data_IF_570916874940
#
_entry.id   IF_570916874940
#
_cell.length_a   1.000
_cell.length_b   1.000
_cell.length_c   1.000
_cell.angle_alpha   90.00
_cell.angle_beta   90.00
_cell.angle_gamma   90.00
#
_symmetry.space_group_name_H-M   'P 1'
#
loop_
_entity.id
_entity.type
_entity.pdbx_description
1 polymer ?
#
# COMPACT_ATOMS: atom_id res chain seq x y z
N UNK A 1 5.83 11.01 7.45
CA UNK A 1 4.77 10.52 8.70
C UNK A 1 3.21 10.71 8.34
N UNK A 2 2.59 9.57 8.46
CA UNK A 2 1.31 9.85 8.29
C UNK A 2 0.35 11.08 9.14
N UNK A 3 -0.23 12.26 8.23
CA UNK A 3 -0.45 13.12 8.69
C UNK A 3 -1.76 13.00 8.17
N UNK A 4 -2.94 14.07 8.99
CA UNK A 4 -4.31 14.01 8.49
C UNK A 4 -4.88 13.90 7.25
N UNK A 5 -3.92 14.98 6.25
CA UNK A 5 -4.00 14.93 4.85
C UNK A 5 -4.24 13.63 4.26
N UNK A 6 -2.59 12.55 4.27
CA UNK A 6 -2.81 11.51 3.65
C UNK A 6 -3.66 10.24 4.03
N UNK A 7 -3.94 10.54 5.55
CA UNK A 7 -5.30 9.85 6.20
C UNK A 7 -6.19 9.52 5.74
N UNK A 8 -6.84 11.35 5.34
CA UNK A 8 -7.92 11.40 4.73
C UNK A 8 -7.83 10.29 3.41
N UNK A 9 -7.08 10.93 2.71
CA UNK A 9 -6.81 10.83 1.00
C UNK A 9 -6.88 9.24 0.54
N UNK A 10 -5.86 8.52 1.80
CA UNK A 10 -6.12 6.93 1.77
C UNK A 10 -7.75 6.22 2.42
N UNK A 11 -8.67 6.64 2.94
CA UNK A 11 -9.56 6.40 3.79
C UNK A 11 -10.48 6.72 2.18
N UNK A 12 -10.90 7.72 1.74
CA UNK A 12 -11.59 7.83 0.89
C UNK A 12 -11.29 7.29 -0.63
N UNK A 13 -9.94 6.66 -0.68
CA UNK A 13 -9.41 5.68 -2.04
C UNK A 13 -10.35 4.75 -1.58
N UNK A 14 -9.68 4.00 -0.32
CA UNK A 14 -10.56 2.92 -0.23
C UNK A 14 -11.84 2.44 0.28
N UNK A 15 -12.73 3.48 0.75
CA UNK A 15 -14.22 3.45 0.09
C UNK A 15 -14.73 3.72 -0.77
N UNK A 16 -14.14 4.25 -1.63
CA UNK A 16 -14.15 4.04 -3.66
C UNK A 16 -14.07 2.99 -3.87
N UNK A 17 -13.10 2.27 -3.40
CA UNK A 17 -12.43 0.91 -3.90
C UNK A 17 -13.67 -0.08 -3.56
N UNK A 18 -13.64 -0.33 -2.17
CA UNK A 18 -15.27 -0.83 -1.46
C UNK A 18 -16.21 -0.95 -2.24
N UNK A 19 -16.45 0.23 -2.77
CA UNK A 19 -18.27 0.23 -3.52
C UNK A 19 -17.67 -0.19 -4.56
N UNK A 20 -16.84 -0.26 -5.22
CA UNK A 20 -16.64 -1.08 -6.46
C UNK A 20 -16.56 -2.31 -6.63
N UNK A 21 -16.83 -2.89 -5.27
CA UNK A 21 -16.63 -4.42 -4.57
C UNK A 21 -15.32 -5.16 -4.92
N UNK A 22 -14.29 -4.26 -5.06
CA UNK A 22 -12.79 -4.59 -4.13
C UNK A 22 -12.41 -5.40 -3.56
N UNK A 23 -13.16 -5.72 -2.25
CA UNK A 23 -13.87 -5.85 -0.89
C UNK A 23 -14.72 -6.46 -0.82
N UNK A 24 -14.63 -8.13 -1.29
CA UNK A 24 -15.41 -8.83 -0.99
C UNK A 24 -15.96 -9.21 0.30
N UNK A 25 -14.67 -9.41 0.89
CA UNK A 25 -15.24 -9.84 2.40
C UNK A 25 -13.94 -8.94 3.44
N UNK A 26 -13.34 -9.34 4.12
CA UNK A 26 -12.82 -8.89 5.16
C UNK A 26 -11.58 -7.90 4.48
N UNK A 27 -11.14 -8.62 3.46
CA UNK A 27 -10.09 -7.93 2.94
C UNK A 27 -9.98 -7.65 1.65
N UNK A 28 -8.76 -6.48 1.13
CA UNK A 28 -9.06 -6.22 -0.28
C UNK A 28 -8.96 -7.66 -1.37
N UNK A 29 -9.48 -7.07 -2.22
CA UNK A 29 -8.81 -8.74 -3.89
C UNK A 29 -7.07 -7.52 -3.99
N UNK A 30 -6.21 -8.59 -4.66
CA UNK A 30 -5.58 -8.29 -5.12
C UNK A 30 -5.24 -6.76 -5.72
N UNK A 31 -6.15 -7.05 -6.93
CA UNK A 31 -6.45 -5.86 -7.84
C UNK A 31 -7.10 -4.84 -7.26
N UNK A 32 -7.61 -4.87 -5.93
CA UNK A 32 -8.51 -3.60 -4.98
C UNK A 32 -7.45 -3.10 -4.62
N UNK A 33 -6.25 -3.73 -4.27
CA UNK A 33 -4.97 -3.14 -3.18
C UNK A 33 -4.01 -2.58 -4.07
N UNK A 34 -3.81 -3.37 -5.01
CA UNK A 34 -3.33 -2.31 -6.14
C UNK A 34 -3.95 -1.30 -6.73
N UNK A 35 -4.81 -1.31 -7.06
CA UNK A 35 -5.87 0.19 -7.56
C UNK A 35 -5.61 1.08 -6.05
N UNK A 36 -5.84 0.39 -4.84
CA UNK A 36 -5.77 1.88 -3.81
C UNK A 36 -3.98 2.39 -3.88
N UNK A 37 -2.95 1.34 -4.03
CA UNK A 37 -1.87 2.07 -4.04
C UNK A 37 -1.45 2.98 -4.80
N UNK A 38 -1.59 2.65 -6.11
CA UNK A 38 -1.28 3.31 -7.14
C UNK A 38 -2.25 4.57 -7.47
N UNK A 39 -3.23 4.89 -6.97
CA UNK A 39 -4.13 5.84 -6.63
C UNK A 39 -3.57 6.74 -5.45
N UNK A 40 -3.25 6.28 -4.17
CA UNK A 40 -2.95 6.89 -3.01
C UNK A 40 -1.11 7.56 -3.62
N UNK A 41 -0.49 6.86 -4.35
CA UNK A 41 0.94 7.63 -5.05
C UNK A 41 0.57 9.03 -5.76
N UNK A 42 -0.69 8.75 -6.83
CA UNK A 42 -0.63 9.47 -7.75
C UNK A 42 -1.54 10.69 -6.94
N UNK A 43 -2.09 10.63 -5.82
CA UNK A 43 -2.72 11.77 -5.49
C UNK A 43 -2.06 12.44 -4.33
N UNK A 44 -0.29 12.01 -3.63
CA UNK A 44 -0.14 12.34 -2.16
C UNK A 44 1.55 12.84 -2.58
N UNK A 45 1.96 12.37 -3.91
CA UNK A 45 2.83 12.42 -4.66
C UNK A 45 4.33 12.17 -3.57
N UNK A 46 3.96 10.93 -2.82
CA UNK A 46 4.88 11.08 -1.55
C UNK A 46 5.84 9.85 -1.92
N UNK A 47 6.50 9.62 -3.11
CA UNK A 47 6.93 8.44 -3.75
C UNK A 47 7.15 7.16 -3.00
N UNK A 48 5.81 6.53 -2.66
CA UNK A 48 5.70 6.05 -1.71
C UNK A 48 4.51 5.01 -2.51
N UNK A 49 4.94 4.12 -3.81
CA UNK A 49 4.36 3.24 -4.82
C UNK A 49 4.33 2.19 -4.43
N UNK A 50 3.51 1.61 -5.52
CA UNK A 50 3.91 0.18 -5.32
C UNK A 50 4.50 -0.21 -7.30
N UNK A 51 5.60 -1.23 -6.63
CA UNK A 51 5.70 -1.69 -7.71
C UNK A 51 5.25 -3.26 -8.09
N UNK A 52 4.48 -2.64 -9.37
CA UNK A 52 4.11 -3.73 -9.69
C UNK A 52 4.24 -5.33 -10.35
N UNK A 53 6.21 -4.73 -10.49
CA UNK A 53 7.10 -5.64 -11.31
C UNK A 53 7.17 -6.72 -10.17
N UNK A 54 8.16 -6.13 -9.08
CA UNK A 54 8.51 -6.96 -7.83
C UNK A 54 7.31 -6.89 -6.80
N UNK A 55 6.19 -6.46 -7.28
CA UNK A 55 4.55 -6.86 -6.36
C UNK A 55 4.98 -6.64 -4.63
N UNK A 56 6.18 -5.28 -4.66
CA UNK A 56 6.67 -5.01 -3.18
C UNK A 56 6.10 -2.98 -3.04
N UNK A 57 6.12 -2.83 -2.30
CA UNK A 57 6.29 -1.25 -1.61
C UNK A 57 7.47 -0.70 -2.71
N UNK A 58 7.18 0.18 -2.85
CA UNK A 58 8.58 0.64 -3.85
C UNK A 58 8.01 2.43 -2.50
N UNK A 59 9.72 2.59 -2.00
CA UNK A 59 9.95 3.52 -1.14
C UNK A 59 10.90 4.11 -1.32
N UNK A 60 11.74 5.09 -0.71
CA UNK A 60 13.25 5.53 -1.15
C UNK A 60 13.96 4.81 0.55
N UNK A 61 15.15 5.03 0.63
CA UNK A 61 15.50 4.20 1.50
C UNK A 61 15.79 4.30 2.87
N UNK A 62 15.49 6.07 3.23
CA UNK A 62 15.28 6.37 3.97
C UNK A 62 14.04 6.24 5.17
N UNK A 63 13.14 6.36 4.10
CA UNK A 63 11.55 6.08 4.78
C UNK A 63 11.63 4.33 5.10
N UNK A 64 12.25 3.47 4.63
CA UNK A 64 12.47 2.27 4.84
C UNK A 64 13.26 1.94 5.96
N UNK A 65 14.42 2.76 6.14
CA UNK A 65 15.18 2.80 7.60
C UNK A 65 14.49 3.60 8.82
N UNK A 66 13.98 4.21 8.61
CA UNK A 66 12.76 4.59 9.80
C UNK A 66 11.76 4.14 9.91
N UNK A 67 11.14 3.43 8.67
CA UNK A 67 9.82 2.46 9.25
C UNK A 67 10.56 1.20 9.93
N UNK A 68 11.51 0.70 9.54
CA UNK A 68 12.39 -1.12 9.89
C UNK A 68 12.90 -0.72 11.23
N UNK A 69 12.96 0.26 11.58
CA UNK A 69 13.18 0.87 13.13
C UNK A 69 12.08 0.54 13.91
N UNK A 70 10.54 0.92 13.79
CA UNK A 70 9.78 0.76 14.45
C UNK A 70 9.42 -0.49 13.96
N UNK A 71 8.93 -1.22 13.03
CA UNK A 71 8.37 -2.40 12.31
C UNK A 71 9.00 -3.03 11.61
N UNK A 72 10.23 -3.46 12.32
CA UNK A 72 11.12 -4.72 12.03
C UNK A 72 10.56 -5.64 10.69
N UNK A 73 9.13 -6.44 11.09
CA UNK A 73 8.65 -7.39 10.25
C UNK A 73 8.26 -6.67 9.37
N UNK A 74 8.41 -5.49 8.48
CA UNK A 74 7.47 -4.74 7.30
C UNK A 74 8.48 -5.04 6.66
N UNK A 75 9.88 -5.33 6.98
CA UNK A 75 11.24 -5.71 5.96
C UNK A 75 10.69 -6.59 5.12
N UNK A 76 9.78 -7.56 5.45
CA UNK A 76 9.22 -8.28 3.96
C UNK A 76 8.41 -7.53 2.75
N UNK A 77 8.11 -6.65 2.82
CA UNK A 77 7.13 -5.75 1.80
C UNK A 77 7.69 -4.97 1.32
N UNK A 78 9.13 -4.86 1.60
CA UNK A 78 10.69 -4.42 0.57
C UNK A 78 10.95 -5.69 -0.13
N UNK A 79 11.09 -6.77 0.33
CA UNK A 79 11.96 -7.46 -0.55
C UNK A 79 11.48 -8.56 -1.14
N UNK A 80 10.13 -8.78 -0.30
CA UNK A 80 9.44 -10.06 -0.68
C UNK A 80 8.10 -9.67 -1.44
N UNK A 81 7.47 -9.73 -2.80
CA UNK A 81 6.68 -9.71 -3.23
C UNK A 81 5.09 -10.34 -2.50
N UNK A 82 4.17 -9.88 -2.70
CA UNK A 82 3.18 -10.72 -2.00
C UNK A 82 3.12 -11.63 -2.37
N UNK A 83 3.45 -13.34 -2.27
CA UNK A 83 3.05 -14.23 -2.61
C UNK A 83 1.44 -14.59 -2.48
N UNK A 84 1.59 -15.02 -4.22
CA UNK A 84 0.05 -15.39 -3.87
C UNK A 84 -0.62 -16.10 -3.20
N UNK A 85 0.20 -17.12 -2.76
CA UNK A 85 -0.53 -18.11 -1.37
C UNK A 85 -0.67 -17.59 -0.54
N UNK A 86 -1.86 -17.20 -0.52
CA UNK A 86 -2.66 -17.00 1.04
C UNK A 86 -4.20 -16.86 -0.11
N UNK A 87 -4.54 -18.24 -0.14
CA UNK A 87 -5.96 -18.48 -0.45
C UNK A 87 -7.12 -18.04 0.46
#
# INVERSE_FOLDING_TARGET
>A
MWDKILTEIFCDICIKEILKGNRPGTHFTKDGWLKIMTNFEKETDTALGWNPIKRTIDAPDDWWESRLKVVPKAQKFRTSGINPEFE
#
